data_IF_445279025169
#
_entry.id   IF_445279025169
#
_cell.length_a   1.000
_cell.length_b   1.000
_cell.length_c   1.000
_cell.angle_alpha   90.00
_cell.angle_beta   90.00
_cell.angle_gamma   90.00
#
_symmetry.space_group_name_H-M   'P 1'
#
loop_
_entity.id
_entity.type
_entity.pdbx_description
1 polymer ?
#
# COMPACT_ATOMS: atom_id res chain seq x y z
N UNK A 1 -11.11 26.39 3.04
CA UNK A 1 -10.99 26.40 4.33
C UNK A 1 -9.80 25.62 4.58
N UNK A 2 -9.10 24.50 4.23
CA UNK A 2 -8.77 23.03 4.76
C UNK A 2 -6.77 23.90 4.40
N UNK A 3 -6.94 24.67 3.47
CA UNK A 3 -5.55 25.91 3.19
C UNK A 3 -5.12 26.77 4.20
N UNK A 4 -5.83 27.35 5.24
CA UNK A 4 -5.77 28.38 6.12
C UNK A 4 -5.56 28.20 7.59
N UNK A 5 -5.45 26.93 8.35
CA UNK A 5 -5.21 26.47 9.47
C UNK A 5 -3.74 26.50 9.63
N UNK A 6 -3.14 25.34 8.32
CA UNK A 6 -1.93 24.83 8.31
C UNK A 6 -2.06 23.41 9.21
N UNK A 7 -1.21 23.22 10.20
CA UNK A 7 -0.73 22.06 10.90
C UNK A 7 -1.65 22.42 12.22
N UNK A 8 -1.96 23.62 12.43
CA UNK A 8 -3.18 23.74 14.32
C UNK A 8 -3.60 23.13 13.96
N UNK A 9 -5.23 22.36 13.19
CA UNK A 9 -6.11 21.14 13.38
C UNK A 9 -5.27 19.60 13.76
N UNK A 10 -4.47 19.60 13.21
CA UNK A 10 -3.60 18.37 13.34
C UNK A 10 -2.56 18.07 14.86
N UNK A 11 -2.25 19.62 15.16
CA UNK A 11 -1.62 19.61 16.19
C UNK A 11 -2.21 19.84 17.60
N UNK A 12 -3.89 20.19 17.18
CA UNK A 12 -5.12 19.96 18.75
C UNK A 12 -5.35 18.78 18.52
N UNK A 13 -5.54 18.12 17.62
CA UNK A 13 -6.42 16.61 17.93
C UNK A 13 -4.81 15.74 18.51
N UNK A 14 -3.73 15.79 18.04
CA UNK A 14 -2.41 15.31 18.96
C UNK A 14 -2.53 15.42 20.28
N UNK A 15 -2.78 17.26 20.64
CA UNK A 15 -3.16 17.62 22.05
C UNK A 15 -4.14 16.94 22.63
N UNK A 16 -4.75 16.90 22.16
CA UNK A 16 -6.19 16.25 22.39
C UNK A 16 -6.04 14.78 23.37
N UNK A 17 -5.21 14.27 22.00
CA UNK A 17 -5.41 12.73 22.43
C UNK A 17 -3.72 12.22 23.46
N UNK A 18 -3.22 13.75 24.31
CA UNK A 18 -2.58 13.72 25.16
C UNK A 18 -1.10 13.07 24.33
N UNK A 19 -0.48 13.49 23.63
CA UNK A 19 0.77 13.66 22.88
C UNK A 19 0.74 12.96 21.80
N UNK A 20 -0.31 11.74 21.57
CA UNK A 20 -0.86 11.04 20.66
C UNK A 20 -1.76 11.31 19.71
N UNK A 21 -1.52 11.05 18.57
CA UNK A 21 -2.63 10.42 17.54
C UNK A 21 -3.75 9.66 17.73
N UNK A 22 -5.36 9.80 18.13
CA UNK A 22 -5.57 8.48 18.53
C UNK A 22 -6.33 7.92 17.23
N UNK A 23 -5.84 6.48 17.40
CA UNK A 23 -6.47 5.69 16.05
C UNK A 23 -7.99 5.56 15.71
N UNK A 24 -8.67 5.89 16.73
CA UNK A 24 -10.24 5.90 16.27
C UNK A 24 -10.48 7.29 16.08
N UNK A 25 -9.37 8.64 15.68
CA UNK A 25 -9.59 9.87 15.41
C UNK A 25 -9.42 9.76 13.86
N UNK A 26 -8.66 8.06 13.60
CA UNK A 26 -7.86 8.19 12.08
C UNK A 26 -8.92 7.63 11.17
N UNK A 27 -9.10 6.27 11.97
CA UNK A 27 -10.61 5.54 11.61
C UNK A 27 -11.61 6.56 11.20
N UNK A 28 -11.87 7.20 12.11
CA UNK A 28 -13.35 8.25 11.83
C UNK A 28 -13.25 8.61 10.26
N UNK A 29 -12.00 9.37 10.21
CA UNK A 29 -11.61 10.28 9.27
C UNK A 29 -11.69 9.85 7.58
N UNK A 30 -11.63 8.37 7.94
CA UNK A 30 -11.00 7.20 6.79
C UNK A 30 -12.68 6.87 6.40
N UNK A 31 -13.71 6.75 7.37
CA UNK A 31 -14.86 6.67 7.33
C UNK A 31 -15.32 7.71 6.31
N UNK A 32 -15.60 9.05 6.93
CA UNK A 32 -15.68 10.04 6.48
C UNK A 32 -15.31 10.26 5.21
N UNK A 33 -14.64 9.79 4.56
CA UNK A 33 -13.92 10.11 2.91
C UNK A 33 -14.94 9.28 2.02
N UNK A 34 -15.67 8.40 2.88
CA UNK A 34 -16.83 7.46 2.29
C UNK A 34 -17.65 7.08 2.67
N UNK A 35 -18.61 8.05 3.66
CA UNK A 35 -19.34 7.27 4.59
C UNK A 35 -20.45 5.86 4.13
N UNK A 36 -21.19 6.46 2.54
CA UNK A 36 -21.89 5.37 1.90
C UNK A 36 -21.67 3.80 2.09
N UNK A 37 -20.85 3.97 1.97
CA UNK A 37 -19.76 2.63 1.56
C UNK A 37 -19.52 2.02 3.17
N UNK A 38 -19.81 2.63 4.27
CA UNK A 38 -20.27 1.69 5.13
C UNK A 38 -21.54 1.65 5.99
N UNK A 39 -22.48 2.59 5.43
CA UNK A 39 -23.80 1.82 5.34
C UNK A 39 -24.35 0.82 4.28
N UNK A 40 -23.37 0.80 2.94
CA UNK A 40 -23.70 -0.22 2.20
C UNK A 40 -23.22 -1.86 2.96
N UNK A 41 -22.38 -1.39 3.63
CA UNK A 41 -21.37 -3.05 4.07
C UNK A 41 -22.32 -3.07 5.26
N UNK A 42 -23.48 -2.37 6.40
CA UNK A 42 -24.38 -2.55 7.02
C UNK A 42 -25.34 -3.43 6.58
N UNK A 43 -26.11 -2.69 5.21
CA UNK A 43 -27.27 -3.15 4.66
C UNK A 43 -26.85 -4.68 3.98
N UNK A 44 -25.75 -4.74 3.71
CA UNK A 44 -24.92 -5.87 3.01
C UNK A 44 -24.96 -7.11 3.89
N UNK A 45 -24.79 -6.62 5.49
CA UNK A 45 -24.67 -8.05 6.45
C UNK A 45 -26.02 -8.34 6.66
N UNK A 46 -26.94 -7.00 6.56
CA UNK A 46 -28.31 -7.03 7.46
C UNK A 46 -29.01 -8.38 6.00
N UNK A 47 -29.07 -8.23 4.93
CA UNK A 47 -29.09 -8.54 3.86
C UNK A 47 -29.11 -10.26 3.82
N UNK A 48 -27.40 -10.67 4.46
CA UNK A 48 -27.06 -11.90 4.09
C UNK A 48 -26.67 -11.93 5.87
N UNK A 49 -28.03 -12.21 6.87
CA UNK A 49 -28.04 -12.42 8.05
C UNK A 49 -27.59 -13.42 8.48
N UNK A 50 -28.55 -14.20 8.07
CA UNK A 50 -28.93 -15.40 7.81
C UNK A 50 -27.83 -16.85 7.20
N UNK A 51 -26.70 -16.32 6.09
CA UNK A 51 -25.87 -16.76 5.69
C UNK A 51 -24.42 -16.46 6.69
N UNK A 52 -24.20 -17.92 7.96
CA UNK A 52 -23.43 -17.68 9.08
C UNK A 52 -21.96 -17.70 8.45
N UNK A 53 -21.47 -17.77 6.77
CA UNK A 53 -20.54 -17.81 6.42
C UNK A 53 -20.27 -16.22 5.88
N UNK A 54 -20.83 -15.55 5.81
CA UNK A 54 -21.04 -14.39 5.39
C UNK A 54 -21.11 -13.77 6.64
N UNK A 55 -21.88 -13.67 7.83
CA UNK A 55 -21.73 -12.97 9.08
C UNK A 55 -20.03 -13.07 9.62
N UNK A 56 -19.76 -14.79 9.36
CA UNK A 56 -18.41 -14.73 9.90
C UNK A 56 -17.46 -13.59 9.42
N UNK A 57 -17.34 -13.99 8.15
CA UNK A 57 -16.08 -13.22 7.35
C UNK A 57 -16.49 -11.61 7.33
N UNK A 58 -17.92 -11.34 7.85
CA UNK A 58 -17.92 -9.82 8.39
C UNK A 58 -17.54 -9.09 9.41
N UNK A 59 -17.44 -10.55 10.50
CA UNK A 59 -17.02 -10.35 11.67
C UNK A 59 -15.44 -9.86 12.02
N UNK A 60 -14.79 -11.16 10.99
CA UNK A 60 -13.43 -10.94 11.10
C UNK A 60 -13.24 -9.44 10.37
N UNK A 61 -13.69 -9.39 9.25
CA UNK A 61 -13.40 -8.07 8.68
C UNK A 61 -13.36 -6.85 9.57
N UNK A 62 -14.41 -6.45 10.57
CA UNK A 62 -15.02 -5.91 11.04
C UNK A 62 -14.12 -5.10 12.48
N UNK A 63 -13.94 -6.58 13.12
CA UNK A 63 -12.98 -6.76 14.22
C UNK A 63 -11.26 -6.48 13.38
N UNK A 64 -11.16 -6.81 12.20
CA UNK A 64 -9.62 -6.19 11.94
C UNK A 64 -9.94 -4.75 11.42
N UNK A 65 -10.92 -4.46 10.81
CA UNK A 65 -11.27 -2.84 10.12
C UNK A 65 -11.48 -1.73 11.52
N UNK A 66 -11.84 -2.25 12.58
CA UNK A 66 -12.04 -1.10 13.80
C UNK A 66 -11.34 -1.62 15.14
N UNK A 67 -10.38 -2.44 14.71
CA UNK A 67 -8.71 -2.37 15.93
C UNK A 67 -8.20 -1.40 15.38
N UNK A 68 -7.98 -0.79 16.08
CA UNK A 68 -7.24 0.97 16.12
C UNK A 68 -5.78 0.80 16.99
N UNK A 69 -4.66 1.51 16.61
CA UNK A 69 -3.97 1.52 17.41
C UNK A 69 -3.11 3.40 17.21
N UNK A 70 -3.23 3.76 18.40
CA UNK A 70 -2.90 4.81 18.61
C UNK A 70 -1.18 5.59 18.00
N UNK A 71 -0.97 6.22 17.46
CA UNK A 71 0.12 6.42 16.79
C UNK A 71 1.32 7.79 17.53
N UNK A 72 2.34 7.66 18.21
CA UNK A 72 3.43 8.85 18.48
C UNK A 72 3.01 10.12 17.69
N UNK A 73 2.26 11.33 18.34
CA UNK A 73 1.63 11.90 17.86
C UNK A 73 3.17 12.97 16.92
N UNK A 74 4.63 12.94 17.50
CA UNK A 74 4.95 13.71 16.86
C UNK A 74 5.52 13.11 15.42
N UNK A 75 5.66 11.26 15.36
CA UNK A 75 5.87 10.84 14.19
C UNK A 75 4.49 11.63 12.99
N UNK A 76 3.37 11.22 13.46
CA UNK A 76 2.15 11.87 13.06
C UNK A 76 2.10 12.72 12.22
N UNK A 77 2.67 14.08 12.92
CA UNK A 77 2.92 15.36 12.98
C UNK A 77 3.91 15.60 11.52
N UNK A 78 4.92 14.65 11.86
CA UNK A 78 6.07 15.07 11.13
C UNK A 78 5.42 14.63 9.38
N UNK A 79 4.59 13.06 9.65
CA UNK A 79 4.16 12.91 8.39
C UNK A 79 3.44 13.57 7.25
N UNK A 80 2.29 14.39 8.38
CA UNK A 80 1.30 15.75 7.76
C UNK A 80 2.49 16.34 7.33
N UNK A 81 3.21 17.18 8.00
CA UNK A 81 3.75 18.27 7.69
C UNK A 81 4.76 17.37 6.52
N UNK A 82 5.60 16.59 6.11
CA UNK A 82 6.38 16.41 5.16
C UNK A 82 6.08 16.05 3.97
N UNK A 83 5.04 15.08 4.35
CA UNK A 83 4.58 14.60 2.91
C UNK A 83 3.44 14.55 2.63
N UNK A 84 2.30 15.54 3.34
CA UNK A 84 0.77 15.72 2.86
C UNK A 84 0.30 17.14 2.51
N UNK A 85 1.82 18.01 3.60
CA UNK A 85 1.15 19.53 3.21
C UNK A 85 2.22 20.22 2.80
N UNK A 86 3.57 19.64 2.85
CA UNK A 86 4.86 20.13 2.10
C UNK A 86 5.59 19.51 1.19
N UNK A 87 4.25 18.54 0.69
CA UNK A 87 5.10 17.02 -0.53
C UNK A 87 6.76 17.07 -0.59
N UNK A 88 7.58 17.27 0.44
CA UNK A 88 9.08 17.46 0.31
C UNK A 88 9.49 16.18 -0.45
N UNK A 89 8.60 14.90 -0.17
CA UNK A 89 9.55 13.76 -0.96
C UNK A 89 9.16 13.90 -2.46
N UNK A 90 8.29 14.67 -3.13
CA UNK A 90 7.96 14.65 -4.59
C UNK A 90 9.16 15.66 -5.00
N UNK A 91 8.97 17.37 -4.04
CA UNK A 91 9.97 17.97 -4.13
C UNK A 91 11.39 18.28 -4.31
N UNK A 92 11.76 16.55 -3.48
CA UNK A 92 13.07 16.31 -3.39
C UNK A 92 13.43 16.98 -2.49
N UNK A 93 13.05 17.60 -1.40
CA UNK A 93 13.65 18.43 -0.15
C UNK A 93 13.09 17.57 1.03
N UNK A 94 13.20 16.18 0.98
CA UNK A 94 13.03 15.75 2.52
C UNK A 94 14.38 15.45 2.80
N UNK A 95 14.62 14.97 4.14
CA UNK A 95 15.30 14.90 4.92
C UNK A 95 15.12 13.71 5.54
N UNK A 96 15.75 12.28 5.39
CA UNK A 96 16.07 11.16 6.14
C UNK A 96 17.13 10.96 7.17
N UNK A 97 16.93 10.72 8.49
CA UNK A 97 18.88 10.38 9.36
C UNK A 97 19.97 11.47 8.48
N UNK A 98 19.25 12.66 8.09
CA UNK A 98 20.17 13.52 7.66
C UNK A 98 21.12 13.26 5.78
N UNK A 99 20.04 12.65 5.47
CA UNK A 99 20.57 12.54 3.93
C UNK A 99 19.18 12.83 3.07
N UNK A 100 19.09 13.69 1.92
CA UNK A 100 18.21 13.87 1.16
C UNK A 100 17.65 12.90 0.28
N UNK A 101 16.11 12.55 0.48
CA UNK A 101 15.55 11.37 -0.35
C UNK A 101 15.43 11.82 -1.42
N UNK A 102 16.30 10.87 -2.36
CA UNK A 102 16.06 10.82 -4.28
C UNK A 102 15.53 10.00 -4.39
N UNK A 103 14.46 10.00 -4.93
CA UNK A 103 13.57 9.40 -5.69
C UNK A 103 14.40 8.79 -6.78
N UNK A 104 14.87 9.56 -7.47
CA UNK A 104 15.98 9.04 -8.86
C UNK A 104 17.08 8.09 -8.77
N UNK A 105 17.20 8.04 -7.40
CA UNK A 105 18.39 6.54 -7.38
C UNK A 105 17.32 5.27 -7.33
N UNK A 106 16.02 5.63 -7.60
CA UNK A 106 14.92 4.53 -7.64
C UNK A 106 15.36 3.75 -9.38
N UNK A 107 16.09 2.86 -9.87
CA UNK A 107 16.52 2.73 -10.53
C UNK A 107 15.70 1.42 -11.43
N UNK A 108 15.05 0.35 -10.59
CA UNK A 108 14.55 -0.79 -10.64
C UNK A 108 13.29 -0.60 -11.17
N UNK A 109 12.75 -2.43 -12.05
CA UNK A 109 11.32 -2.21 -12.17
C UNK A 109 10.34 -1.76 -11.16
N UNK A 110 9.51 -0.82 -12.06
CA UNK A 110 8.39 -0.11 -11.33
C UNK A 110 6.47 -0.46 -11.20
N UNK A 111 6.05 -1.21 -10.35
CA UNK A 111 4.93 -1.60 -10.46
C UNK A 111 3.83 -0.90 -9.87
N UNK A 112 2.86 -0.08 -10.39
CA UNK A 112 2.12 0.81 -10.34
C UNK A 112 0.42 0.43 -10.37
N UNK A 113 -0.03 -0.36 -9.47
CA UNK A 113 -1.33 -0.98 -9.23
C UNK A 113 -2.47 0.46 -8.59
N UNK A 114 -3.34 0.73 -9.47
CA UNK A 114 -4.35 1.80 -8.71
C UNK A 114 -5.61 1.21 -8.94
N UNK A 115 -6.58 1.71 -7.68
CA UNK A 115 -8.09 1.13 -7.73
C UNK A 115 -8.75 2.08 -8.45
N UNK A 116 -10.02 1.52 -9.22
CA UNK A 116 -10.98 2.41 -10.13
C UNK A 116 -11.69 3.45 -9.28
N UNK A 117 -11.77 2.98 -8.16
CA UNK A 117 -12.40 4.35 -7.49
C UNK A 117 -12.02 4.20 -5.92
N UNK A 118 -10.56 3.80 -6.22
CA UNK A 118 -9.93 4.37 -4.49
C UNK A 118 -9.74 6.37 -4.05
N UNK A 119 -10.30 6.38 -3.57
CA UNK A 119 -10.22 7.84 -3.32
C UNK A 119 -9.36 8.26 -2.27
N UNK A 120 -8.91 7.41 -1.59
CA UNK A 120 -6.98 7.81 -0.79
C UNK A 120 -5.97 7.90 -1.14
N UNK A 121 -6.17 6.65 -2.13
CA UNK A 121 -4.76 7.81 -3.49
C UNK A 121 -5.40 7.15 -4.45
N UNK A 122 -5.24 8.40 -5.38
CA UNK A 122 -6.18 8.03 -6.65
C UNK A 122 -4.80 7.55 -7.46
N UNK A 123 -5.64 7.04 -9.03
CA UNK A 123 -4.28 6.52 -10.08
C UNK A 123 -3.59 7.80 -10.41
N UNK A 124 -4.43 9.26 -10.91
CA UNK A 124 -3.33 10.33 -10.76
C UNK A 124 -2.05 10.25 -10.42
N UNK A 125 -2.26 10.28 -8.60
CA UNK A 125 -1.24 10.21 -7.74
C UNK A 125 -0.08 9.70 -7.41
N UNK A 126 -0.84 7.93 -7.40
CA UNK A 126 -0.21 6.77 -7.50
C UNK A 126 0.76 6.88 -8.69
N UNK A 127 0.51 7.26 -10.01
CA UNK A 127 0.83 7.23 -11.35
C UNK A 127 2.14 8.25 -11.64
N UNK A 128 1.79 9.59 -10.91
CA UNK A 128 2.68 10.47 -11.04
C UNK A 128 3.95 10.26 -10.38
N UNK A 129 4.74 9.56 -9.41
CA UNK A 129 5.56 8.71 -8.68
C UNK A 129 6.40 8.43 -9.93
N UNK A 130 6.03 7.87 -10.97
CA UNK A 130 7.03 7.20 -12.14
C UNK A 130 7.79 8.64 -12.68
N UNK A 131 6.86 9.34 -12.61
CA UNK A 131 8.16 10.66 -12.52
C UNK A 131 9.19 11.27 -12.13
N UNK A 132 9.29 10.71 -11.16
CA UNK A 132 10.34 10.89 -9.73
C UNK A 132 11.39 9.87 -9.91
N UNK A 133 11.44 8.83 -10.73
CA UNK A 133 12.68 7.58 -10.41
C UNK A 133 12.94 7.67 -11.82
N UNK A 134 13.90 6.86 -11.58
CA UNK A 134 15.29 6.70 -13.08
C UNK A 134 14.82 5.60 -13.53
N UNK A 135 13.88 4.57 -13.25
CA UNK A 135 13.33 3.46 -13.90
C UNK A 135 12.99 3.52 -15.49
N UNK A 136 13.23 3.14 -16.11
CA UNK A 136 13.39 3.33 -17.44
C UNK A 136 11.34 2.65 -17.69
N UNK A 137 10.77 3.58 -19.00
CA UNK A 137 9.92 3.66 -18.64
C UNK A 137 9.12 2.33 -19.41
N UNK A 138 10.42 1.36 -20.30
CA UNK A 138 9.62 0.12 -20.57
C UNK A 138 9.73 -1.05 -19.13
N UNK A 139 10.27 -0.46 -18.19
CA UNK A 139 10.24 -1.32 -16.69
C UNK A 139 9.64 -1.22 -15.89
N UNK A 140 8.29 -0.13 -16.38
CA UNK A 140 7.72 0.79 -15.66
C UNK A 140 6.31 -0.37 -16.25
N UNK A 141 5.44 -0.86 -15.05
CA UNK A 141 3.76 -0.99 -15.28
C UNK A 141 3.04 -0.57 -14.41
N UNK A 142 1.43 -0.23 -15.70
CA UNK A 142 0.48 0.62 -15.05
C UNK A 142 -0.52 -0.29 -14.77
N UNK A 143 -1.15 -0.04 -14.08
CA UNK A 143 -2.50 -1.34 -13.63
C UNK A 143 -3.50 -0.55 -12.93
N UNK A 144 -4.80 -0.53 -13.20
CA UNK A 144 -6.09 -0.09 -12.77
C UNK A 144 -6.72 -0.90 -12.54
N UNK A 145 -6.75 -1.53 -11.42
CA UNK A 145 -8.12 -2.82 -11.10
C UNK A 145 -9.47 -2.35 -10.81
N UNK A 146 -10.29 -3.03 -11.07
CA UNK A 146 -12.02 -2.53 -10.71
C UNK A 146 -11.90 -2.65 -9.27
N UNK A 147 -11.32 -1.73 -8.55
CA UNK A 147 -11.63 -1.72 -6.85
C UNK A 147 -11.37 -0.49 -6.25
N UNK A 148 -12.28 -0.08 -4.74
CA UNK A 148 -11.41 1.18 -4.14
C UNK A 148 -10.27 0.34 -3.24
N UNK A 149 -9.61 1.20 -2.09
CA UNK A 149 -8.47 1.33 -1.29
C UNK A 149 -8.38 -0.09 -1.16
N UNK A 150 -9.19 -0.61 0.10
CA UNK A 150 -9.24 -1.90 0.40
C UNK A 150 -9.32 -3.29 -0.46
N UNK A 151 -10.09 -2.89 -1.40
CA UNK A 151 -10.75 -3.82 -2.71
C UNK A 151 -9.25 -4.27 -3.09
N UNK A 152 -8.48 -3.28 -3.49
CA UNK A 152 -7.19 -3.73 -4.24
C UNK A 152 -6.31 -4.74 -3.40
N UNK A 153 -6.47 -4.96 -1.86
CA UNK A 153 -5.52 -6.20 -1.38
C UNK A 153 -6.36 -7.12 -1.06
N UNK A 154 -7.55 -7.26 -0.71
CA UNK A 154 -8.68 -8.08 -0.01
C UNK A 154 -9.87 -8.47 -1.24
N UNK A 155 -9.91 -7.69 -2.07
CA UNK A 155 -10.84 -8.06 -3.07
C UNK A 155 -10.45 -9.18 -3.87
N UNK A 156 -11.50 -10.40 -3.97
CA UNK A 156 -11.32 -11.15 -4.64
C UNK A 156 -11.08 -11.05 -6.70
N UNK A 157 -11.33 -10.42 -7.05
CA UNK A 157 -10.57 -9.72 -8.11
C UNK A 157 -9.61 -9.65 -8.40
N UNK A 158 -9.06 -8.57 -8.02
CA UNK A 158 -7.33 -7.47 -7.33
C UNK A 158 -7.21 -9.03 -7.34
N UNK A 159 -6.83 -9.81 -6.40
CA UNK A 159 -6.31 -11.20 -6.05
C UNK A 159 -6.33 -12.03 -7.19
N UNK A 160 -6.94 -12.65 -7.92
CA UNK A 160 -6.94 -13.03 -8.87
C UNK A 160 -6.73 -12.78 -10.30
N UNK A 161 -6.61 -11.50 -10.24
CA UNK A 161 -7.13 -11.07 -12.46
C UNK A 161 -5.35 -9.78 -11.99
N UNK A 162 -5.14 -9.03 -11.18
CA UNK A 162 -4.23 -7.86 -11.32
C UNK A 162 -2.82 -8.66 -10.28
N UNK A 163 -2.86 -9.11 -8.87
CA UNK A 163 -1.79 -9.50 -7.95
C UNK A 163 -0.95 -10.58 -8.92
N UNK A 164 -1.60 -11.54 -9.34
CA UNK A 164 -0.51 -13.05 -10.12
C UNK A 164 0.06 -12.30 -11.26
N UNK A 165 -0.33 -10.99 -12.28
CA UNK A 165 0.44 -10.51 -13.25
C UNK A 165 1.47 -10.11 -13.03
N UNK A 166 1.73 -9.10 -11.51
CA UNK A 166 2.52 -8.53 -10.70
C UNK A 166 3.27 -9.46 -9.92
N UNK A 167 2.91 -10.30 -10.33
CA UNK A 167 4.03 -11.56 -9.05
C UNK A 167 4.54 -12.43 -10.01
N UNK A 168 4.30 -12.31 -11.42
CA UNK A 168 4.73 -12.65 -12.12
C UNK A 168 6.21 -12.15 -13.10
N UNK A 169 6.00 -10.80 -13.01
CA UNK A 169 7.45 -9.93 -13.41
C UNK A 169 8.40 -9.60 -11.94
N UNK A 170 7.88 -9.74 -10.72
CA UNK A 170 8.35 -10.21 -9.60
C UNK A 170 9.25 -11.40 -9.66
N UNK A 171 8.90 -12.39 -9.69
CA UNK A 171 9.21 -13.61 -9.91
C UNK A 171 10.12 -13.59 -11.32
N UNK A 172 9.91 -13.52 -12.11
CA UNK A 172 10.75 -13.21 -13.55
C UNK A 172 12.18 -12.42 -13.40
N UNK A 173 12.04 -11.54 -12.24
CA UNK A 173 13.22 -10.88 -11.76
C UNK A 173 13.98 -11.42 -10.58
N UNK A 174 13.89 -12.45 -9.75
CA UNK A 174 13.26 -13.16 -8.65
C UNK A 174 14.43 -14.24 -9.04
N UNK A 175 14.78 -15.18 -10.15
CA UNK A 175 15.05 -16.00 -10.71
C UNK A 175 16.85 -16.06 -10.92
N UNK A 176 17.56 -16.20 -10.81
CA UNK A 176 18.80 -16.43 -11.04
C UNK A 176 18.96 -16.93 -12.57
N UNK A 177 19.15 -16.17 -13.16
CA UNK A 177 19.21 -16.74 -14.78
C UNK A 177 18.42 -16.29 -16.13
N UNK A 178 17.05 -15.44 -16.07
CA UNK A 178 16.66 -15.07 -17.08
C UNK A 178 16.96 -13.70 -17.53
N UNK A 179 18.39 -13.09 -17.10
CA UNK A 179 19.07 -12.01 -17.66
C UNK A 179 19.98 -12.94 -18.69
N UNK A 180 20.02 -14.05 -18.25
CA UNK A 180 21.41 -14.76 -19.09
C UNK A 180 21.22 -15.28 -20.37
N UNK A 181 19.54 -15.46 -20.46
CA UNK A 181 19.72 -15.94 -21.91
C UNK A 181 19.48 -14.70 -22.99
N UNK A 182 19.30 -13.71 -22.71
CA UNK A 182 19.16 -12.38 -23.61
C UNK A 182 20.85 -11.84 -24.29
N UNK A 183 22.10 -12.41 -23.91
CA UNK A 183 22.83 -12.14 -24.54
C UNK A 183 24.02 -13.45 -24.46
N UNK A 184 24.67 -13.85 -25.08
CA UNK A 184 26.33 -13.90 -25.24
C UNK A 184 26.55 -15.54 -24.53
N UNK A 185 27.17 -16.56 -25.11
CA UNK A 185 28.16 -17.41 -24.84
C UNK A 185 29.11 -17.39 -23.90
N UNK A 186 28.96 -17.55 -22.80
CA UNK A 186 30.79 -17.90 -21.70
C UNK A 186 30.35 -18.76 -20.75
N UNK A 187 31.03 -20.24 -20.66
CA UNK A 187 31.47 -20.31 -20.19
C UNK A 187 32.18 -19.91 -18.09
N UNK A 188 31.46 -20.18 -17.31
CA UNK A 188 32.10 -19.53 -15.71
C UNK A 188 31.62 -20.09 -14.56
N UNK A 189 31.78 -21.00 -14.23
CA UNK A 189 31.60 -22.18 -13.01
C UNK A 189 31.38 -21.02 -11.74
N UNK A 190 30.52 -20.69 -10.81
CA UNK A 190 30.59 -20.63 -9.06
C UNK A 190 29.59 -21.11 -8.54
N UNK A 191 29.73 -22.16 -7.44
CA UNK A 191 28.92 -22.31 -6.50
C UNK A 191 27.86 -21.50 -6.28
N UNK A 192 26.64 -23.01 -5.92
CA UNK A 192 25.46 -22.91 -5.25
C UNK A 192 25.35 -21.90 -3.97
N UNK A 193 25.06 -21.61 -3.28
CA UNK A 193 23.91 -21.16 -2.00
C UNK A 193 22.69 -22.13 -2.43
N UNK A 194 22.21 -22.97 -1.65
CA UNK A 194 21.04 -23.68 -1.95
C UNK A 194 19.66 -22.51 -1.07
N UNK A 195 19.01 -21.79 -1.19
CA UNK A 195 17.29 -21.42 -0.66
C UNK A 195 16.95 -21.88 -1.89
N UNK A 196 16.17 -23.34 -1.40
CA UNK A 196 15.07 -23.89 -2.24
C UNK A 196 14.09 -22.60 -2.44
N UNK A 197 13.90 -22.50 -3.97
CA UNK A 197 12.65 -22.25 -4.50
C UNK A 197 11.23 -22.64 -3.60
N UNK A 198 10.26 -21.89 -3.09
CA UNK A 198 8.76 -22.39 -2.75
C UNK A 198 8.25 -22.70 -3.60
N UNK A 199 8.11 -23.94 -4.23
CA UNK A 199 7.57 -24.57 -5.16
C UNK A 199 5.74 -24.33 -5.24
N UNK A 200 5.33 -24.44 -4.27
CA UNK A 200 3.65 -24.10 -3.79
C UNK A 200 3.62 -23.03 -2.70
N UNK A 201 2.82 -21.90 -3.34
CA UNK A 201 2.54 -21.27 -2.46
C UNK A 201 1.80 -21.34 -0.98
N UNK A 202 1.27 -22.54 -0.81
CA UNK A 202 0.38 -23.07 -0.16
C UNK A 202 1.89 -23.98 0.94
N UNK A 203 2.67 -24.01 0.60
CA UNK A 203 4.08 -24.45 1.29
C UNK A 203 5.10 -22.88 2.43
N UNK A 204 4.48 -21.96 2.43
CA UNK A 204 4.61 -20.66 2.88
C UNK A 204 4.42 -20.80 4.90
N UNK A 205 5.54 -21.03 5.72
CA UNK A 205 5.08 -21.05 6.84
C UNK A 205 4.14 -19.77 7.19
N UNK A 206 2.28 -20.46 7.62
CA UNK A 206 1.70 -19.42 8.25
C UNK A 206 2.13 -18.93 9.88
N UNK A 207 2.94 -17.98 10.19
CA UNK A 207 2.85 -17.25 11.23
C UNK A 207 1.61 -17.28 11.80
N UNK A 208 1.55 -17.98 12.88
CA UNK A 208 0.25 -17.84 13.38
C UNK A 208 0.23 -16.74 14.74
N UNK A 209 -1.40 -16.15 14.17
CA UNK A 209 -1.43 -15.15 15.18
C UNK A 209 -1.35 -14.63 16.45
N UNK A 210 -1.07 -13.50 17.27
CA UNK A 210 -1.08 -14.04 18.56
C UNK A 210 -2.44 -13.98 18.65
#
# INVERSE_FOLDING_TARGET
MAGSMGMAPYKALVAAGGGNMPGSAVLSNFISIQPQSEVSRQLQLLENIDDATHVERYRVFEDWFKYTQDIPGAFYLWLVENLFWKNRLIDGTLQVDGRTVDMAAIDCPLLLLAGSTDRITPAPQLFAAAEKVSTPAKDVTYRTASAGHLGLFMGRDALRQEWPVLMESVYSHSVPGARAKAGGTGKGSRRRSSVRAVADPRDTPRVPAP
#
